data_IF_247493570723
#
_entry.id   IF_247493570723
#
_cell.length_a   1.000
_cell.length_b   1.000
_cell.length_c   1.000
_cell.angle_alpha   90.00
_cell.angle_beta   90.00
_cell.angle_gamma   90.00
#
_symmetry.space_group_name_H-M   'P 1'
#
loop_
_entity.id
_entity.type
_entity.pdbx_description
1 polymer ?
#
# COMPACT_ATOMS: atom_id res chain seq x y z
N UNK A 1 -19.48 5.57 17.05
CA UNK A 1 -18.85 4.45 17.01
C UNK A 1 -20.09 3.28 17.44
N UNK A 2 -20.26 1.87 17.09
CA UNK A 2 -21.40 1.43 17.20
C UNK A 2 -21.18 0.25 18.14
N UNK A 3 -21.68 -0.21 18.92
CA UNK A 3 -21.40 -1.48 19.88
C UNK A 3 -21.70 -3.12 18.79
N UNK A 4 -21.00 -3.54 18.34
CA UNK A 4 -21.59 -4.69 17.49
C UNK A 4 -20.90 -6.09 17.96
N UNK A 5 -21.89 -7.10 17.78
CA UNK A 5 -21.37 -8.38 17.82
C UNK A 5 -20.15 -9.32 17.50
N UNK A 6 -18.53 -9.19 18.49
CA UNK A 6 -17.20 -9.60 18.10
C UNK A 6 -17.47 -10.75 17.14
N UNK A 7 -16.87 -11.01 15.86
CA UNK A 7 -16.66 -12.10 15.23
C UNK A 7 -16.39 -13.14 15.43
N UNK A 8 -16.67 -14.65 15.27
CA UNK A 8 -15.86 -15.35 15.34
C UNK A 8 -15.41 -16.10 14.30
N UNK A 9 -14.23 -16.73 13.76
CA UNK A 9 -13.54 -17.41 13.17
C UNK A 9 -14.15 -18.75 12.57
N UNK A 10 -14.35 -18.49 11.23
CA UNK A 10 -14.76 -19.18 10.55
C UNK A 10 -13.57 -20.60 10.26
N UNK A 11 -13.82 -21.96 9.43
CA UNK A 11 -13.14 -22.58 8.71
C UNK A 11 -11.64 -21.74 8.22
N UNK A 12 -10.80 -22.19 8.45
CA UNK A 12 -9.63 -21.18 8.10
C UNK A 12 -9.63 -20.41 8.15
N UNK A 13 -9.63 -19.31 9.45
CA UNK A 13 -9.60 -18.01 9.87
C UNK A 13 -9.25 -17.95 11.29
N UNK A 14 -8.48 -17.07 11.49
CA UNK A 14 -8.22 -16.85 12.67
C UNK A 14 -8.82 -15.04 13.17
N UNK A 15 -9.26 -15.41 14.45
CA UNK A 15 -10.04 -14.08 15.78
C UNK A 15 -8.70 -13.36 15.66
N UNK A 16 -8.44 -11.55 15.82
CA UNK A 16 -7.38 -10.77 15.95
C UNK A 16 -7.87 -9.61 16.59
N UNK A 17 -7.58 -9.85 18.21
CA UNK A 17 -7.50 -8.53 19.04
C UNK A 17 -6.45 -7.21 18.26
N UNK A 18 -7.07 -6.31 18.02
CA UNK A 18 -6.78 -5.77 16.93
C UNK A 18 -6.17 -4.43 18.33
N UNK A 19 -4.70 -4.12 17.82
CA UNK A 19 -3.98 -3.48 19.10
C UNK A 19 -3.95 -1.77 17.70
N UNK A 20 -3.66 -1.83 16.56
CA UNK A 20 -3.70 -0.86 15.65
C UNK A 20 -3.53 -0.88 14.23
N UNK A 21 -4.43 0.14 14.13
CA UNK A 21 -5.10 0.18 12.85
C UNK A 21 -4.41 1.49 11.59
N UNK A 22 -4.07 0.90 9.98
CA UNK A 22 -3.47 1.89 9.02
C UNK A 22 -4.21 2.52 8.06
N UNK A 23 -3.91 3.24 8.19
CA UNK A 23 -4.87 4.13 7.33
C UNK A 23 -4.85 4.36 6.06
N UNK A 24 -5.65 4.49 5.21
CA UNK A 24 -5.33 4.91 3.78
C UNK A 24 -5.93 5.24 3.09
N UNK A 25 -6.10 5.93 1.79
CA UNK A 25 -6.85 7.22 0.99
C UNK A 25 -8.04 6.19 0.62
N UNK A 26 -7.33 4.72 0.32
CA UNK A 26 -8.62 3.96 -0.43
C UNK A 26 -10.28 3.38 0.59
N UNK A 27 -9.81 4.21 2.20
CA UNK A 27 -10.79 3.90 3.30
C UNK A 27 -12.06 4.98 2.74
N UNK A 28 -10.94 5.81 2.49
CA UNK A 28 -11.94 7.06 2.85
C UNK A 28 -12.58 7.10 1.56
N UNK A 29 -12.34 6.84 0.24
CA UNK A 29 -13.41 6.65 -0.96
C UNK A 29 -14.09 5.44 -0.72
N UNK A 30 -14.06 4.46 -0.15
CA UNK A 30 -15.01 3.15 0.17
C UNK A 30 -15.89 4.03 1.09
N UNK A 31 -16.09 4.89 2.20
CA UNK A 31 -16.31 5.33 2.99
C UNK A 31 -17.62 6.54 2.53
N UNK A 32 -16.87 7.28 1.22
CA UNK A 32 -17.20 8.41 0.52
C UNK A 32 -18.22 6.91 -0.46
N UNK A 33 -18.62 6.43 -0.98
CA UNK A 33 -18.70 5.11 -1.78
C UNK A 33 -18.33 5.57 -3.38
N UNK A 34 -17.19 6.12 -3.24
CA UNK A 34 -16.63 6.28 -4.40
C UNK A 34 -15.79 5.16 -5.38
N UNK A 35 -15.62 4.37 -4.65
CA UNK A 35 -14.91 2.60 -4.48
C UNK A 35 -16.37 1.66 -5.10
N UNK A 36 -17.59 2.20 -5.07
CA UNK A 36 -18.66 0.80 -5.35
C UNK A 36 -18.83 0.26 -6.96
N UNK A 37 -18.03 0.95 -7.61
CA UNK A 37 -17.99 0.35 -8.87
C UNK A 37 -17.29 -0.62 -9.24
N UNK A 38 -16.01 -0.76 -8.10
CA UNK A 38 -15.14 -1.96 -7.69
C UNK A 38 -15.22 -2.81 -6.64
N UNK A 39 -15.63 -2.30 -5.78
CA UNK A 39 -16.12 -3.28 -4.44
C UNK A 39 -17.33 -3.24 -4.00
N UNK A 40 -18.20 -4.68 -4.02
CA UNK A 40 -19.75 -4.88 -3.80
C UNK A 40 -19.61 -5.17 -2.54
N UNK A 41 -19.56 -4.07 -1.45
CA UNK A 41 -19.90 -3.77 0.02
C UNK A 41 -21.07 -4.02 0.20
N UNK A 42 -21.34 -5.18 1.55
CA UNK A 42 -22.82 -5.14 2.12
C UNK A 42 -22.84 -4.40 3.09
N UNK A 43 -23.45 -3.36 3.42
CA UNK A 43 -23.59 -2.63 4.27
C UNK A 43 -24.76 -2.99 5.33
N UNK A 44 -24.27 -2.62 6.65
CA UNK A 44 -23.58 -1.83 7.45
C UNK A 44 -22.45 -3.03 7.56
N UNK A 45 -20.62 -2.06 7.14
CA UNK A 45 -19.57 -2.70 7.53
C UNK A 45 -18.85 -2.23 8.10
N UNK A 46 -17.65 -2.67 8.87
CA UNK A 46 -16.99 -2.19 9.46
C UNK A 46 -16.02 -1.77 8.59
N UNK A 47 -15.10 -0.38 8.50
CA UNK A 47 -14.22 -0.07 7.83
C UNK A 47 -13.06 -0.35 8.23
N UNK A 48 -11.80 -0.10 7.46
CA UNK A 48 -10.01 -0.05 7.67
C UNK A 48 -9.86 -1.36 7.06
N UNK A 49 -8.70 -1.17 6.50
CA UNK A 49 -8.42 -2.99 5.28
C UNK A 49 -6.92 -3.10 6.02
N UNK A 50 -6.20 -2.08 6.73
CA UNK A 50 -4.70 -2.90 7.99
C UNK A 50 -5.11 -2.33 8.94
N UNK A 51 -4.24 -4.34 9.45
CA UNK A 51 -4.50 -4.03 11.27
C UNK A 51 -3.42 -4.91 11.50
N UNK A 52 -2.99 -4.59 13.21
CA UNK A 52 -1.86 -5.32 13.59
C UNK A 52 -2.47 -5.66 14.94
N UNK A 53 -2.13 -6.80 15.92
CA UNK A 53 -2.91 -7.68 16.64
C UNK A 53 -2.01 -8.37 17.49
N UNK A 54 -3.16 -9.32 18.53
CA UNK A 54 -2.81 -10.64 18.61
C UNK A 54 -4.12 -11.70 18.48
N UNK A 55 -3.26 -12.67 17.96
CA UNK A 55 -3.90 -13.76 17.67
C UNK A 55 -5.15 -14.34 19.09
N UNK A 56 -6.01 -14.14 18.78
CA UNK A 56 -7.15 -14.77 20.24
C UNK A 56 -7.91 -15.63 20.33
N UNK A 57 -8.48 -16.34 18.91
CA UNK A 57 -8.82 -17.78 18.72
C UNK A 57 -8.48 -17.93 17.25
N UNK A 58 -8.39 -19.15 17.12
CA UNK A 58 -8.07 -19.82 15.67
C UNK A 58 -9.48 -20.53 15.55
N UNK A 59 -9.93 -20.82 13.79
CA UNK A 59 -11.21 -21.51 13.67
C UNK A 59 -10.71 -22.64 13.25
N UNK A 60 -11.42 -23.83 12.66
CA UNK A 60 -11.42 -25.22 12.44
C UNK A 60 -10.45 -24.90 11.38
N UNK A 61 -9.23 -25.98 11.24
CA UNK A 61 -8.54 -26.24 10.25
C UNK A 61 -7.66 -24.98 10.03
N UNK A 62 -7.66 -24.17 10.73
CA UNK A 62 -6.29 -23.10 11.00
C UNK A 62 -5.58 -23.38 12.40
N UNK A 63 -4.00 -23.07 11.56
CA UNK A 63 -2.70 -23.78 12.45
C UNK A 63 -1.94 -23.41 11.80
N UNK A 64 -1.70 -21.93 11.40
CA UNK A 64 -0.42 -21.50 11.18
C UNK A 64 0.13 -20.98 12.34
N UNK A 65 -1.40 -19.84 13.08
CA UNK A 65 -0.59 -19.45 14.24
C UNK A 65 -1.45 -19.87 15.18
N UNK A 66 -0.99 -19.37 16.84
CA UNK A 66 -1.52 -19.88 17.66
C UNK A 66 -2.07 -18.85 19.10
N UNK A 67 -3.03 -18.87 19.74
CA UNK A 67 -3.37 -17.91 20.50
C UNK A 67 -2.34 -17.09 21.04
N UNK A 68 -2.34 -15.63 21.32
CA UNK A 68 -1.11 -15.22 21.91
C UNK A 68 0.25 -14.91 20.81
N UNK A 69 -0.13 -15.13 19.39
CA UNK A 69 0.96 -14.51 18.21
C UNK A 69 0.52 -13.06 18.17
N UNK A 70 1.52 -11.95 17.77
CA UNK A 70 1.43 -11.23 17.15
C UNK A 70 1.57 -10.87 15.73
N UNK A 71 0.79 -10.61 15.42
CA UNK A 71 0.74 -10.82 13.81
C UNK A 71 -0.38 -9.53 12.75
N UNK A 72 0.20 -9.32 11.74
CA UNK A 72 -0.74 -7.75 10.87
C UNK A 72 -1.17 -8.69 9.78
N UNK A 73 -2.11 -7.75 9.41
CA UNK A 73 -2.66 -7.86 7.94
C UNK A 73 -3.09 -7.17 7.48
N UNK A 74 -3.40 -7.56 5.73
CA UNK A 74 -4.41 -6.58 4.99
C UNK A 74 -5.17 -7.57 4.64
N UNK A 75 -6.83 -6.74 5.53
CA UNK A 75 -8.06 -7.51 5.21
C UNK A 75 -8.53 -7.63 3.64
N UNK A 76 -9.61 -8.53 3.19
CA UNK A 76 -9.98 -8.39 1.56
C UNK A 76 -11.10 -7.46 1.79
N UNK A 77 -10.93 -6.64 0.42
CA UNK A 77 -11.48 -5.33 0.49
C UNK A 77 -13.06 -5.27 0.50
N UNK A 78 -13.53 -7.06 0.08
CA UNK A 78 -15.03 -7.24 0.64
C UNK A 78 -15.10 -7.35 1.80
N UNK A 79 -14.31 -7.64 2.60
CA UNK A 79 -14.47 -8.27 4.18
C UNK A 79 -13.46 -7.14 4.52
N UNK A 80 -13.10 -6.00 4.92
CA UNK A 80 -12.84 -4.97 5.83
C UNK A 80 -13.15 -5.23 7.19
N UNK A 81 -12.58 -4.61 7.93
CA UNK A 81 -13.07 -4.85 9.57
C UNK A 81 -11.69 -4.49 10.74
N UNK A 82 -11.09 -3.54 10.07
CA UNK A 82 -9.78 -3.35 10.79
C UNK A 82 -10.08 -2.09 12.16
N UNK A 83 -11.03 -1.00 11.93
CA UNK A 83 -11.24 -0.10 12.79
C UNK A 83 -12.22 -0.93 13.98
N UNK A 84 -11.90 -2.31 14.32
CA UNK A 84 -12.74 -2.49 15.64
C UNK A 84 -11.61 -3.33 16.22
N UNK A 85 -12.22 -3.48 17.65
CA UNK A 85 -11.48 -4.54 18.49
C UNK A 85 -11.40 -5.96 18.35
N UNK A 86 -11.72 -6.31 17.05
CA UNK A 86 -11.87 -8.00 17.08
C UNK A 86 -12.31 -7.86 15.50
N UNK A 87 -11.25 -8.44 14.78
CA UNK A 87 -11.48 -8.96 12.97
C UNK A 87 -11.32 -10.49 13.19
N UNK A 88 -11.79 -10.75 12.09
CA UNK A 88 -11.24 -12.21 11.46
C UNK A 88 -10.74 -11.98 9.89
N UNK A 89 -9.52 -12.73 9.78
CA UNK A 89 -9.30 -13.00 8.72
C UNK A 89 -9.03 -14.29 8.14
N UNK A 90 -9.29 -14.66 7.25
CA UNK A 90 -8.28 -16.05 6.54
C UNK A 90 -6.86 -15.90 6.71
N UNK A 91 -6.22 -17.05 7.58
CA UNK A 91 -4.95 -17.77 8.33
C UNK A 91 -4.07 -17.00 6.75
N UNK A 92 -4.13 -17.21 5.52
CA UNK A 92 -3.19 -16.89 4.42
C UNK A 92 -3.38 -15.87 4.16
N UNK A 93 -3.57 -14.89 4.68
CA UNK A 93 -3.82 -13.05 4.47
C UNK A 93 -2.82 -12.86 5.87
N UNK A 94 -2.63 -13.21 6.34
CA UNK A 94 -1.72 -13.17 8.18
C UNK A 94 -0.09 -13.04 7.79
N UNK A 95 0.41 -12.85 8.44
CA UNK A 95 1.70 -12.88 9.06
C UNK A 95 2.24 -12.24 10.25
N UNK A 96 3.18 -12.95 10.58
CA UNK A 96 4.15 -12.72 12.01
C UNK A 96 4.48 -11.41 12.07
N UNK A 97 4.33 -10.31 12.86
CA UNK A 97 5.17 -9.51 13.60
C UNK A 97 6.60 -9.56 14.13
N UNK A 98 7.47 -8.63 12.81
CA UNK A 98 9.11 -8.62 13.43
C UNK A 98 8.64 -8.20 14.92
N UNK A 99 9.93 -8.75 15.34
CA UNK A 99 10.24 -8.82 17.22
C UNK A 99 10.44 -7.39 17.22
N UNK A 100 11.25 -6.78 16.31
CA UNK A 100 11.66 -5.33 16.17
C UNK A 100 10.49 -4.20 16.07
N UNK A 101 9.65 -4.59 15.68
CA UNK A 101 8.22 -3.81 15.50
C UNK A 101 7.19 -3.44 16.57
N UNK A 102 7.18 -2.39 17.28
CA UNK A 102 5.62 -2.01 17.83
C UNK A 102 4.50 -2.63 16.67
N UNK A 103 3.52 -3.07 17.58
CA UNK A 103 2.06 -3.25 16.82
C UNK A 103 1.67 -1.89 15.95
N UNK A 104 1.94 -1.00 16.36
CA UNK A 104 1.35 0.63 15.44
C UNK A 104 2.00 0.96 14.60
N UNK A 105 3.67 0.13 14.42
CA UNK A 105 4.54 0.27 13.15
C UNK A 105 3.80 -1.14 12.19
N UNK A 106 3.58 -2.16 12.69
CA UNK A 106 3.48 -3.42 11.68
C UNK A 106 2.10 -3.11 11.32
N UNK A 107 1.02 -2.11 12.13
CA UNK A 107 0.00 -1.76 11.25
C UNK A 107 0.20 -0.67 10.13
N UNK A 108 1.01 -0.16 10.33
CA UNK A 108 1.57 0.85 9.36
C UNK A 108 1.58 0.02 7.69
N UNK A 109 2.30 -1.37 8.26
CA UNK A 109 2.68 -1.91 6.70
C UNK A 109 1.93 -2.57 5.37
N UNK A 110 0.55 -3.24 5.90
CA UNK A 110 0.18 -4.17 5.10
C UNK A 110 -0.38 -3.33 3.90
N UNK A 111 -1.01 -2.85 3.43
CA UNK A 111 -1.29 -1.86 2.19
C UNK A 111 -0.28 -1.43 1.58
N UNK A 112 0.68 -0.57 1.87
CA UNK A 112 1.63 0.06 1.81
C UNK A 112 2.81 -1.18 1.16
N UNK A 113 3.03 -1.89 1.63
CA UNK A 113 4.18 -2.83 1.71
C UNK A 113 3.66 -3.95 0.58
N UNK A 114 2.58 -4.28 0.46
CA UNK A 114 1.81 -5.00 -0.78
C UNK A 114 1.85 -4.54 -2.06
N UNK A 115 1.69 -3.19 -1.86
CA UNK A 115 2.30 -2.31 -3.08
C UNK A 115 3.19 -2.25 -3.66
N UNK A 116 4.16 -1.27 -2.59
CA UNK A 116 5.38 -1.62 -3.14
C UNK A 116 5.83 -3.09 -3.62
N UNK A 117 5.88 -3.74 -2.82
CA UNK A 117 6.73 -5.29 -2.82
C UNK A 117 5.93 -5.70 -5.08
N UNK A 118 4.68 -5.66 -4.79
CA UNK A 118 4.67 -6.28 -6.00
C UNK A 118 4.52 -5.33 -7.31
N UNK A 119 4.27 -4.11 -6.77
CA UNK A 119 4.89 -3.21 -8.07
C UNK A 119 6.23 -3.31 -8.47
N UNK A 120 7.35 -3.41 -7.61
CA UNK A 120 8.64 -3.49 -8.03
C UNK A 120 8.92 -4.67 -7.96
N UNK A 121 8.63 -5.42 -7.31
CA UNK A 121 9.16 -7.57 -8.14
C UNK A 121 8.07 -7.95 -8.95
N UNK A 122 6.73 -7.31 -8.87
CA UNK A 122 6.19 -8.49 -10.11
C UNK A 122 6.19 -7.60 -11.11
N UNK A 123 5.56 -6.29 -10.77
CA UNK A 123 5.06 -5.88 -12.52
C UNK A 123 6.25 -4.73 -12.85
N UNK A 124 7.12 -4.42 -12.21
CA UNK A 124 8.11 -3.66 -12.85
C UNK A 124 9.25 -4.63 -13.22
N UNK A 125 9.39 -5.38 -12.25
CA UNK A 125 10.59 -6.71 -12.32
C UNK A 125 12.03 -5.96 -11.71
N UNK A 126 11.79 -5.19 -11.11
CA UNK A 126 13.71 -4.27 -10.69
C UNK A 126 14.37 -5.48 -10.08
N UNK A 127 16.01 -4.98 -10.84
CA UNK A 127 16.58 -5.79 -11.35
C UNK A 127 17.97 -4.64 -10.68
N UNK A 128 19.11 -5.44 -9.86
CA UNK A 128 20.13 -4.59 -9.76
C UNK A 128 20.69 -3.58 -10.94
N UNK A 129 21.18 -2.57 -10.68
CA UNK A 129 21.87 -1.78 -11.74
C UNK A 129 20.51 -0.90 -12.52
N UNK A 130 19.39 -1.51 -12.20
CA UNK A 130 18.19 -0.46 -12.91
C UNK A 130 17.81 0.89 -12.23
N UNK A 131 17.80 1.94 -13.36
CA UNK A 131 17.49 3.33 -13.13
C UNK A 131 16.06 3.39 -13.16
N UNK A 132 15.27 3.55 -11.70
CA UNK A 132 14.01 3.32 -10.88
C UNK A 132 13.78 5.08 -10.28
N UNK A 133 12.73 5.72 -11.28
CA UNK A 133 12.16 6.79 -10.70
C UNK A 133 10.76 6.29 -10.28
N UNK A 134 10.81 7.12 -8.77
CA UNK A 134 9.72 7.05 -8.05
C UNK A 134 8.80 8.40 -7.41
N UNK A 135 7.38 8.38 -7.86
CA UNK A 135 6.96 9.67 -7.90
C UNK A 135 6.42 10.11 -6.36
N UNK A 136 6.24 10.84 -5.33
CA UNK A 136 5.53 11.10 -4.27
C UNK A 136 6.73 10.14 -3.36
N UNK A 137 7.41 10.59 -3.41
CA UNK A 137 8.64 9.59 -1.99
C UNK A 137 8.67 9.18 -1.10
N UNK A 138 8.18 10.69 -0.69
CA UNK A 138 7.65 10.86 0.57
C UNK A 138 6.38 10.00 1.46
N UNK A 139 5.70 9.47 0.94
CA UNK A 139 4.02 9.26 1.35
C UNK A 139 4.12 7.78 1.28
N UNK A 140 3.31 7.46 2.29
CA UNK A 140 2.93 6.15 3.12
C UNK A 140 3.67 4.53 2.27
N UNK A 141 3.47 4.51 0.53
CA UNK A 141 4.08 3.70 -0.13
C UNK A 141 5.39 4.08 -0.48
N UNK A 142 5.67 5.14 -0.61
CA UNK A 142 6.83 5.38 -1.31
C UNK A 142 7.69 5.72 -0.23
N UNK A 143 7.84 5.33 0.55
CA UNK A 143 9.03 5.09 1.62
C UNK A 143 9.52 3.46 2.01
N UNK A 144 8.29 2.84 1.88
CA UNK A 144 8.39 1.64 1.58
C UNK A 144 9.55 0.92 0.32
N UNK A 145 8.67 1.99 -0.62
CA UNK A 145 9.32 1.66 -2.62
C UNK A 145 10.56 2.24 -2.07
N UNK A 146 10.69 3.27 -1.82
CA UNK A 146 12.54 3.29 -1.94
C UNK A 146 13.39 2.61 -1.56
N UNK A 147 12.87 1.99 0.04
CA UNK A 147 13.92 1.00 0.71
C UNK A 147 13.91 -0.58 -0.23
N UNK A 148 12.75 -1.03 -0.43
CA UNK A 148 12.57 -2.45 -1.23
C UNK A 148 13.44 -2.30 -2.38
N UNK A 149 13.05 -1.13 -3.59
CA UNK A 149 13.84 -0.39 -4.28
C UNK A 149 15.49 -0.71 -4.21
N UNK A 150 16.20 -0.27 -3.48
CA UNK A 150 17.45 -0.20 -2.96
C UNK A 150 17.63 -1.89 -2.69
N UNK A 151 16.91 -2.59 -2.00
CA UNK A 151 17.54 -3.74 -1.39
C UNK A 151 17.39 -5.00 -2.53
N UNK A 152 16.37 -4.13 -3.86
CA UNK A 152 16.82 -4.73 -4.95
C UNK A 152 17.90 -4.36 -6.16
N UNK A 153 18.62 -3.54 -5.45
CA UNK A 153 19.35 -3.23 -6.12
C UNK A 153 19.87 -1.81 -7.10
N UNK A 154 18.21 -1.57 -7.00
CA UNK A 154 18.27 -0.21 -8.23
C UNK A 154 18.88 1.07 -7.71
N UNK A 155 19.51 1.98 -8.86
CA UNK A 155 19.80 3.80 -8.63
C UNK A 155 17.72 4.11 -8.61
N UNK A 156 17.94 4.85 -7.46
CA UNK A 156 16.74 5.44 -7.14
C UNK A 156 16.46 6.74 -7.44
N UNK A 157 15.93 7.41 -8.02
CA UNK A 157 14.96 8.62 -8.42
C UNK A 157 14.45 9.03 -7.63
N UNK A 158 13.83 9.89 -6.91
CA UNK A 158 13.01 9.86 -6.28
C UNK A 158 12.46 11.68 -6.34
N UNK A 159 10.89 11.86 -6.53
CA UNK A 159 10.36 13.61 -6.24
C UNK A 159 9.82 13.02 -4.92
N UNK A 160 10.45 14.62 -4.47
CA UNK A 160 9.87 14.89 -2.96
C UNK A 160 9.44 16.46 -2.87
N UNK A 161 9.17 17.29 -1.87
CA UNK A 161 9.48 18.08 -1.54
C UNK A 161 10.13 18.62 -0.95
N UNK A 162 10.34 20.03 -0.26
CA UNK A 162 11.85 20.27 0.42
C UNK A 162 11.78 19.88 1.71
N UNK A 163 10.40 19.50 2.47
CA UNK A 163 9.93 19.35 3.69
C UNK A 163 10.05 17.38 3.83
N UNK A 164 10.21 16.65 2.55
CA UNK A 164 10.24 15.32 2.36
C UNK A 164 11.63 15.17 1.94
N UNK A 165 12.29 16.31 1.20
CA UNK A 165 13.76 15.39 1.10
C UNK A 165 14.85 14.72 1.81
N UNK A 166 15.57 15.04 3.09
CA UNK A 166 15.62 14.62 4.45
C UNK A 166 15.38 12.79 4.76
N UNK A 167 14.38 12.52 4.42
CA UNK A 167 13.70 11.73 4.76
C UNK A 167 13.62 10.80 3.53
N UNK A 168 13.58 10.74 2.56
CA UNK A 168 13.79 10.16 1.24
C UNK A 168 15.13 9.67 1.25
N UNK A 169 15.91 10.87 1.50
CA UNK A 169 17.56 10.53 1.25
C UNK A 169 17.99 9.21 2.40
N UNK A 170 17.07 9.78 4.11
CA UNK A 170 17.20 8.62 4.66
C UNK A 170 17.28 7.63 4.63
N UNK A 171 16.07 7.31 3.51
CA UNK A 171 15.67 5.75 3.25
C UNK A 171 16.35 5.20 1.95
N UNK A 172 17.50 5.81 1.47
CA UNK A 172 18.30 5.55 0.22
C UNK A 172 18.14 6.25 -1.04
N UNK A 173 16.84 7.14 -1.08
CA UNK A 173 16.72 8.19 -2.78
C UNK A 173 18.68 8.36 -3.18
N UNK A 174 19.09 8.15 -4.13
CA UNK A 174 20.38 8.56 -4.80
C UNK A 174 19.87 9.76 -5.33
N UNK A 175 18.84 10.37 -5.88
CA UNK A 175 18.55 11.40 -6.60
C UNK A 175 17.40 11.87 -5.95
N UNK A 176 16.77 12.54 -5.67
CA UNK A 176 16.04 13.71 -5.36
C UNK A 176 15.81 14.84 -6.18
N UNK A 177 14.62 15.26 -6.85
CA UNK A 177 13.72 16.38 -7.23
C UNK A 177 12.74 17.18 -6.85
N UNK A 178 13.08 18.02 -6.68
CA UNK A 178 12.34 19.00 -5.69
C UNK A 178 10.78 19.34 -7.11
N UNK A 179 9.30 18.55 -7.02
CA UNK A 179 8.45 18.75 -7.88
C UNK A 179 7.75 20.37 -7.31
N UNK A 180 8.39 21.02 -6.63
CA UNK A 180 7.73 21.75 -6.51
C UNK A 180 8.75 23.23 -7.11
N UNK A 181 9.85 22.85 -8.28
CA UNK A 181 10.93 24.05 -8.59
C UNK A 181 10.90 23.16 -9.58
N UNK A 182 11.01 22.05 -10.08
CA UNK A 182 11.80 20.86 -10.66
C UNK A 182 10.01 20.22 -11.45
N UNK A 183 10.61 19.91 -12.83
CA UNK A 183 9.18 19.45 -13.50
C UNK A 183 10.69 18.08 -14.15
N UNK A 184 10.05 16.67 -13.46
CA UNK A 184 10.43 15.47 -13.84
C UNK A 184 11.33 15.06 -15.14
N UNK A 185 10.27 15.69 -16.28
CA UNK A 185 10.78 15.21 -17.90
C UNK A 185 11.93 16.66 -18.19
N UNK A 186 12.54 17.53 -17.43
CA UNK A 186 13.64 18.71 -17.43
C UNK A 186 15.01 17.94 -17.33
N UNK A 187 14.83 17.20 -15.87
CA UNK A 187 15.63 16.99 -15.50
C UNK A 187 16.62 15.16 -15.14
N UNK A 188 14.94 14.56 -15.39
CA UNK A 188 15.21 13.00 -15.39
C UNK A 188 15.33 12.67 -16.84
N UNK A 189 16.00 11.42 -16.97
CA UNK A 189 15.98 11.22 -18.64
C UNK A 189 16.55 9.65 -17.87
N UNK A 190 16.36 8.62 -19.22
CA UNK A 190 16.78 8.06 -19.53
C UNK A 190 16.67 5.84 -18.18
N UNK A 191 15.49 6.31 -17.91
CA UNK A 191 14.84 5.59 -16.76
C UNK A 191 14.35 3.95 -17.43
N UNK A 192 14.77 2.87 -16.63
CA UNK A 192 14.38 1.46 -17.30
C UNK A 192 12.79 1.37 -16.41
N UNK A 193 12.51 2.03 -15.44
CA UNK A 193 11.26 1.90 -14.92
C UNK A 193 10.49 3.04 -14.14
N UNK A 194 9.73 3.70 -13.48
CA UNK A 194 8.87 4.25 -13.12
C UNK A 194 7.41 3.46 -12.52
N UNK A 195 7.96 4.07 -11.13
CA UNK A 195 6.52 3.45 -9.82
C UNK A 195 5.68 4.84 -9.92
N UNK A 196 5.13 5.10 -10.47
CA UNK A 196 3.94 6.77 -10.01
C UNK A 196 2.84 6.24 -9.76
N UNK A 197 3.10 7.12 -8.14
CA UNK A 197 1.90 7.43 -7.23
C UNK A 197 1.26 8.82 -6.77
N UNK A 198 1.31 9.59 -8.16
CA UNK A 198 0.50 10.86 -8.03
C UNK A 198 -0.41 11.10 -8.76
N UNK A 199 0.16 10.65 -10.11
CA UNK A 199 -1.14 10.23 -11.62
C UNK A 199 -0.98 11.68 -12.27
N UNK A 200 -2.02 12.05 -12.79
CA UNK A 200 -1.99 13.71 -13.26
C UNK A 200 -1.34 13.38 -14.22
N UNK A 201 -0.40 15.13 -14.09
CA UNK A 201 0.17 15.49 -14.67
C UNK A 201 1.64 14.82 -14.68
N UNK A 202 2.69 13.75 -13.49
CA UNK A 202 3.28 13.44 -13.41
C UNK A 202 3.53 12.31 -13.92
N UNK A 203 2.57 11.72 -14.35
CA UNK A 203 2.03 10.20 -14.86
C UNK A 203 2.44 10.55 -16.64
N UNK A 204 2.33 11.70 -16.96
CA UNK A 204 1.94 12.13 -18.12
C UNK A 204 3.72 12.62 -18.88
N UNK A 205 4.67 13.07 -17.68
CA UNK A 205 5.98 13.31 -17.79
C UNK A 205 7.17 12.18 -17.66
N UNK A 206 6.20 10.86 -16.91
CA UNK A 206 6.63 10.09 -16.28
C UNK A 206 7.11 9.16 -17.81
N UNK A 207 6.44 9.40 -18.67
CA UNK A 207 6.76 8.49 -20.19
C UNK A 207 7.28 8.68 -20.48
N UNK A 208 7.89 10.05 -21.08
CA UNK A 208 8.46 10.91 -21.29
C UNK A 208 10.19 10.87 -20.98
N UNK A 209 10.52 9.85 -19.73
CA UNK A 209 11.36 9.94 -19.19
C UNK A 209 12.18 8.34 -19.06
N UNK A 210 11.12 7.17 -19.42
CA UNK A 210 11.64 5.91 -19.80
C UNK A 210 12.02 5.94 -21.06
N UNK A 211 12.82 4.48 -21.19
CA UNK A 211 13.52 4.46 -22.46
C UNK A 211 12.70 3.63 -22.94
N UNK A 212 13.22 3.41 -24.50
CA UNK A 212 12.20 2.19 -25.15
C UNK A 212 12.41 0.69 -24.55
N UNK A 213 11.42 0.08 -24.27
CA UNK A 213 11.70 -1.15 -23.78
C UNK A 213 11.25 -1.16 -21.85
N UNK A 214 11.01 -0.13 -21.50
CA UNK A 214 10.81 0.38 -19.92
C UNK A 214 9.49 0.36 -19.84
N UNK A 215 9.32 0.01 -18.28
CA UNK A 215 8.29 -0.17 -17.81
C UNK A 215 7.49 1.05 -16.77
N UNK A 216 6.09 1.30 -17.33
CA UNK A 216 5.81 2.39 -16.08
C UNK A 216 4.39 1.64 -15.48
N UNK A 217 4.55 1.80 -14.09
CA UNK A 217 3.48 1.36 -12.95
C UNK A 217 2.89 2.67 -12.41
N UNK A 218 1.28 2.30 -12.23
CA UNK A 218 0.89 3.68 -11.77
C UNK A 218 -0.17 2.97 -10.43
N UNK A 219 -0.45 3.84 -9.34
CA UNK A 219 -1.22 3.18 -8.34
C UNK A 219 -2.67 4.46 -7.95
N UNK A 220 -2.40 5.34 -9.06
CA UNK A 220 -2.98 6.78 -8.82
C UNK A 220 -3.16 6.91 -9.85
N UNK A 221 -3.87 6.29 -10.92
CA UNK A 221 -4.77 6.68 -12.17
C UNK A 221 -5.77 5.64 -12.51
N UNK A 222 -6.53 5.82 -13.81
CA UNK A 222 -7.55 5.31 -13.93
C UNK A 222 -7.06 3.26 -13.85
N UNK A 223 -7.41 2.74 -13.60
CA UNK A 223 -7.54 1.19 -13.25
C UNK A 223 -7.61 0.76 -14.98
N UNK A 224 -6.61 -0.41 -15.44
CA UNK A 224 -7.02 -0.69 -16.32
C UNK A 224 -8.32 -2.21 -16.34
N UNK A 225 -8.22 -3.01 -17.89
CA UNK A 225 -9.43 -3.70 -17.42
C UNK A 225 -8.98 -5.15 -16.88
N UNK A 226 -7.56 -4.93 -16.63
CA UNK A 226 -7.16 -6.06 -16.01
C UNK A 226 -7.19 -6.38 -14.70
N UNK A 227 -6.88 -4.83 -13.83
CA UNK A 227 -6.88 -4.26 -12.62
C UNK A 227 -8.56 -4.47 -12.22
N UNK A 228 -9.39 -4.05 -12.95
CA UNK A 228 -11.04 -4.07 -12.38
C UNK A 228 -11.48 -5.55 -12.82
N UNK A 229 -11.06 -6.40 -13.14
CA UNK A 229 -11.14 -7.48 -13.07
C UNK A 229 -10.51 -8.48 -11.25
N UNK A 230 -9.46 -7.72 -11.06
CA UNK A 230 -8.49 -8.47 -10.22
C UNK A 230 -9.37 -8.31 -8.75
N UNK A 231 -9.90 -6.69 -8.76
CA UNK A 231 -10.87 -6.55 -7.80
C UNK A 231 -12.50 -7.03 -7.98
N UNK A 232 -12.53 -8.01 -8.56
CA UNK A 232 -13.93 -8.30 -8.42
C UNK A 232 -14.98 -7.75 -9.57
N UNK A 233 -14.18 -6.45 -9.88
CA UNK A 233 -15.26 -5.84 -11.28
C UNK A 233 -15.93 -6.79 -12.52
N UNK A 234 -16.96 -6.41 -12.73
CA UNK A 234 -17.96 -7.01 -14.04
C UNK A 234 -17.86 -6.70 -14.85
N UNK A 235 -18.01 -7.51 -16.30
CA UNK A 235 -17.29 -7.01 -17.84
C UNK A 235 -17.81 -5.96 -17.71
N UNK A 236 -18.40 -5.03 -17.25
CA UNK A 236 -19.29 -3.52 -17.75
C UNK A 236 -18.10 -2.74 -17.13
N UNK A 237 -17.67 -2.96 -15.83
CA UNK A 237 -16.16 -2.57 -15.62
C UNK A 237 -15.20 -2.20 -16.24
N UNK A 238 -14.76 -3.61 -16.04
CA UNK A 238 -13.41 -4.01 -17.37
C UNK A 238 -13.80 -3.28 -19.11
N UNK A 239 -14.79 -3.19 -19.46
CA UNK A 239 -15.18 -2.33 -20.62
C UNK A 239 -15.18 -0.65 -20.37
N UNK A 240 -15.41 -0.31 -19.02
CA UNK A 240 -15.64 1.04 -19.27
C UNK A 240 -14.03 1.77 -18.72
N UNK A 241 -13.12 0.89 -18.03
CA UNK A 241 -11.67 0.94 -17.54
C UNK A 241 -10.76 0.96 -18.40
N UNK A 242 -11.49 0.05 -19.72
CA UNK A 242 -10.56 -0.57 -20.93
C UNK A 242 -10.39 1.34 -21.98
N UNK A 243 -11.40 1.61 -21.73
CA UNK A 243 -11.99 3.24 -22.72
C UNK A 243 -11.21 3.95 -21.82
N UNK A 244 -11.29 3.90 -20.78
CA UNK A 244 -10.78 5.45 -19.89
C UNK A 244 -9.21 5.29 -19.73
N UNK A 245 -8.75 4.12 -19.86
CA UNK A 245 -7.07 3.51 -20.08
C UNK A 245 -6.55 3.97 -21.46
N UNK A 246 -7.41 3.54 -22.05
CA UNK A 246 -7.19 3.57 -23.80
C UNK A 246 -6.08 4.55 -24.33
N UNK A 247 -5.90 5.85 -23.99
CA UNK A 247 -5.35 7.07 -24.52
C UNK A 247 -3.60 6.48 -23.90
N UNK A 248 -3.95 6.61 -22.45
CA UNK A 248 -2.17 6.41 -21.90
C UNK A 248 -1.79 5.01 -22.79
N UNK A 249 -2.63 4.25 -22.70
CA UNK A 249 -2.13 2.80 -23.37
C UNK A 249 -1.47 3.11 -25.04
N UNK A 250 -2.03 3.61 -25.29
CA UNK A 250 -1.57 4.64 -26.82
C UNK A 250 -0.46 5.25 -26.83
N UNK A 251 -0.45 5.85 -26.03
CA UNK A 251 0.97 6.47 -25.49
C UNK A 251 1.99 5.98 -25.32
N UNK A 252 1.87 4.86 -23.94
CA UNK A 252 2.54 3.91 -24.19
C UNK A 252 3.39 3.03 -25.40
N UNK A 253 2.17 2.33 -25.76
CA UNK A 253 3.04 1.62 -27.37
C UNK A 253 3.69 2.37 -28.00
N UNK A 254 2.91 3.74 -28.13
CA UNK A 254 3.67 5.00 -29.15
C UNK A 254 5.68 4.84 -28.39
N UNK A 255 5.64 5.37 -27.27
CA UNK A 255 6.81 5.42 -27.07
C UNK A 255 8.01 3.94 -26.47
N UNK A 256 7.37 3.00 -27.20
CA UNK A 256 7.75 1.90 -27.01
C UNK A 256 8.01 1.08 -25.76
N UNK A 257 6.58 1.66 -24.29
CA UNK A 257 6.82 1.33 -23.02
C UNK A 257 5.90 0.55 -22.83
N UNK A 258 5.56 -0.35 -21.57
CA UNK A 258 4.82 -0.77 -21.05
C UNK A 258 4.35 -0.09 -19.81
N UNK A 259 2.93 0.13 -20.10
CA UNK A 259 2.38 0.51 -18.99
C UNK A 259 1.24 -0.11 -18.36
N UNK A 260 1.74 -0.21 -17.07
CA UNK A 260 0.25 -1.06 -15.97
C UNK A 260 -0.41 -0.34 -14.83
N UNK A 261 -1.35 -0.39 -14.97
CA UNK A 261 -2.44 0.03 -13.42
C UNK A 261 -1.99 -1.42 -12.49
N UNK A 262 -1.99 -0.67 -10.98
CA UNK A 262 -1.56 -2.25 -10.15
C UNK A 262 -2.71 -1.75 -8.88
N UNK A 263 -3.22 -2.77 -8.83
CA UNK A 263 -4.22 -2.55 -7.25
C UNK A 263 -2.84 -4.10 -6.65
N UNK A 264 -2.46 -3.94 -5.33
CA UNK A 264 -1.80 -4.63 -4.64
C UNK A 264 -2.87 -5.99 -3.84
N UNK A 265 -1.92 -7.58 -4.38
CA UNK A 265 -3.00 -8.56 -3.82
C UNK A 265 -3.03 -8.46 -2.28
N UNK A 266 -4.19 -9.25 -1.55
CA UNK A 266 -4.03 -9.52 -0.60
C UNK A 266 -3.13 -10.98 -0.10
N UNK A 267 -1.69 -10.89 0.25
CA UNK A 267 -1.35 -11.95 0.67
C UNK A 267 -0.38 -11.96 1.67
N UNK A 268 -0.31 -12.99 2.35
CA UNK A 268 0.04 -13.15 3.65
C UNK A 268 1.90 -13.96 3.71
N UNK A 269 2.04 -14.27 2.49
CA UNK A 269 3.41 -14.54 2.04
C UNK A 269 4.35 -13.33 1.60
N UNK A 270 3.70 -12.65 0.74
CA UNK A 270 4.27 -11.29 0.26
C UNK A 270 4.55 -10.42 1.58
N UNK A 271 3.23 -10.33 3.19
CA UNK A 271 3.99 -10.09 3.89
C UNK A 271 4.74 -10.49 5.02
N UNK A 272 4.83 -12.09 4.94
CA UNK A 272 5.99 -12.46 5.83
C UNK A 272 7.29 -12.08 5.18
N UNK A 273 7.68 -11.95 3.90
CA UNK A 273 8.37 -11.42 2.54
C UNK A 273 9.07 -9.90 3.27
N UNK A 274 7.90 -9.11 3.36
CA UNK A 274 8.05 -7.90 4.49
C UNK A 274 8.62 -7.57 5.42
N UNK A 275 7.93 -8.43 6.44
CA UNK A 275 8.64 -8.48 7.77
C UNK A 275 10.14 -9.27 7.85
N UNK A 276 10.57 -10.00 6.39
CA UNK A 276 11.72 -10.85 6.61
C UNK A 276 12.82 -9.42 6.24
N UNK A 277 12.33 -8.40 5.43
CA UNK A 277 13.06 -7.15 5.08
C UNK A 277 13.42 -5.94 6.16
N UNK A 278 12.31 -5.88 6.97
CA UNK A 278 12.54 -5.58 8.30
C UNK A 278 13.48 -5.64 9.33
N UNK A 279 13.40 -7.60 9.66
CA UNK A 279 14.46 -7.91 10.10
C UNK A 279 15.57 -8.58 10.07
N UNK A 280 15.63 -8.87 8.00
CA UNK A 280 17.24 -9.12 7.70
C UNK A 280 17.95 -7.32 7.29
N UNK A 281 16.95 -7.25 6.21
CA UNK A 281 17.35 -5.79 5.11
C UNK A 281 17.68 -4.50 5.85
N UNK A 282 17.05 -4.24 7.10
CA UNK A 282 17.00 -3.29 8.11
C UNK A 282 15.76 -2.05 7.01
N UNK A 283 15.04 -2.76 6.95
CA UNK A 283 13.75 -1.97 6.43
C UNK A 283 13.06 -1.24 7.38
N UNK A 284 12.87 -0.28 6.91
CA UNK A 284 12.36 0.97 8.91
C UNK A 284 11.02 1.23 7.81
N UNK A 285 9.89 0.82 9.09
CA UNK A 285 8.76 1.77 8.91
C UNK A 285 8.70 2.77 9.43
N UNK A 286 7.73 4.01 8.38
CA UNK A 286 7.94 5.76 8.99
C UNK A 286 6.14 5.74 9.00
N UNK A 287 5.92 5.87 10.23
CA UNK A 287 4.94 6.56 10.95
C UNK A 287 4.70 8.10 11.03
N UNK A 288 4.27 8.75 10.10
CA UNK A 288 4.09 10.00 10.32
C UNK A 288 3.19 10.85 11.84
N UNK A 289 2.32 10.18 11.82
CA UNK A 289 0.72 10.25 13.36
C UNK A 289 0.52 8.87 13.49
N UNK A 290 0.70 8.63 14.51
CA UNK A 290 -0.48 7.91 15.41
C UNK A 290 -1.79 8.85 16.36
N UNK A 291 -2.90 8.49 15.95
CA UNK A 291 -4.32 9.06 16.46
C UNK A 291 -4.91 7.73 17.57
N UNK A 292 -5.12 8.09 18.95
CA UNK A 292 -6.18 7.22 19.41
C UNK A 292 -7.35 7.20 18.92
N UNK A 293 -8.05 5.96 18.91
CA UNK A 293 -9.07 5.61 18.03
C UNK A 293 -10.35 6.37 18.09
N UNK A 294 -10.67 7.07 19.14
CA UNK A 294 -11.85 7.96 19.87
C UNK A 294 -11.91 9.17 19.10
N UNK A 295 -10.46 9.67 17.87
CA UNK A 295 -10.36 10.61 17.09
C UNK A 295 -9.82 10.54 15.58
N UNK A 296 -10.49 9.27 14.96
CA UNK A 296 -10.14 8.53 14.14
C UNK A 296 -10.40 9.76 12.55
N UNK A 297 -11.86 10.13 12.94
CA UNK A 297 -11.88 11.71 12.25
C UNK A 297 -10.80 12.42 12.09
N UNK A 298 -10.23 12.61 12.82
CA UNK A 298 -8.88 13.86 12.68
C UNK A 298 -7.99 12.92 11.79
N UNK A 299 -7.99 12.21 12.46
CA UNK A 299 -6.84 10.94 11.58
C UNK A 299 -6.86 11.15 9.79
N UNK A 300 -8.74 10.74 9.95
CA UNK A 300 -8.78 10.88 8.18
C UNK A 300 -8.47 12.59 7.96
N UNK A 301 -9.21 13.25 8.43
CA UNK A 301 -9.10 14.86 8.01
C UNK A 301 -7.51 15.08 7.88
N UNK A 302 -6.57 14.68 8.59
CA UNK A 302 -5.33 14.72 8.24
C UNK A 302 -4.55 13.78 7.36
N UNK A 303 -4.79 12.69 6.96
CA UNK A 303 -4.95 12.10 5.79
C UNK A 303 -4.83 12.73 4.47
N UNK A 304 -6.17 12.94 4.86
CA UNK A 304 -7.08 13.61 3.59
C UNK A 304 -6.10 15.42 3.20
N UNK A 305 -5.10 16.08 3.91
CA UNK A 305 -4.42 17.43 3.49
C UNK A 305 -3.37 16.81 2.79
N UNK A 306 -2.97 15.60 2.70
CA UNK A 306 -1.87 14.94 1.79
C UNK A 306 -0.29 15.47 2.09
N UNK A 307 -0.82 15.95 3.41
CA UNK A 307 0.98 16.21 4.08
C UNK A 307 1.73 15.32 4.87
N UNK A 308 1.00 14.18 4.95
CA UNK A 308 1.47 12.85 6.04
C UNK A 308 3.05 12.69 5.48
N UNK A 309 3.81 12.01 6.09
CA UNK A 309 5.16 11.86 5.86
C UNK A 309 5.25 10.21 5.96
N UNK A 310 4.49 9.23 5.04
CA UNK A 310 4.54 7.84 5.50
C UNK A 310 3.72 7.70 6.13
N UNK A 311 3.06 6.58 7.10
CA UNK A 311 1.77 6.01 7.29
C UNK A 311 1.07 7.27 8.63
N UNK A 312 -0.15 7.07 8.67
CA UNK A 312 -0.90 7.40 9.71
C UNK A 312 -1.66 6.19 10.01
N UNK A 313 -1.53 5.91 11.23
CA UNK A 313 -1.92 4.75 12.19
C UNK A 313 -2.92 5.05 12.99
N UNK A 314 -3.91 4.28 13.83
CA UNK A 314 -4.49 4.54 14.76
C UNK A 314 -4.62 3.51 16.09
N UNK A 315 -4.51 4.03 17.20
CA UNK A 315 -4.25 2.96 18.29
C UNK A 315 -5.42 2.64 18.49
N UNK A 316 -6.22 1.39 19.02
CA UNK A 316 -7.77 0.91 18.92
C UNK A 316 -7.53 0.18 20.64
N UNK A 317 -6.06 -0.37 21.16
CA UNK A 317 -6.07 -1.07 22.50
C UNK A 317 -4.61 -0.23 22.62
N UNK A 318 -4.41 -0.23 23.71
CA UNK A 318 -2.73 -0.47 24.12
C UNK A 318 -1.94 -1.82 23.77
N UNK A 319 -1.26 -2.16 23.55
CA UNK A 319 -0.21 -3.12 23.09
C UNK A 319 -0.31 -3.75 24.69
N UNK A 320 -1.07 -4.95 24.49
CA UNK A 320 -1.12 -6.17 25.87
C UNK A 320 0.26 -5.74 26.30
N UNK A 321 0.27 -6.80 27.74
CA UNK A 321 1.39 -6.93 28.61
C UNK A 321 2.22 -7.81 27.38
N UNK A 322 3.49 -7.37 27.21
CA UNK A 322 4.77 -8.03 27.11
C UNK A 322 4.80 -9.35 27.16
#
# INVERSE_FOLDING_TARGET
MADIPAPRPSRGQVSIRVSAAGLNPADTNIAQGKARLLVALKLPVVAGSDAAGTIEETGPGAGRFAPGDRVFVRTALDKPGAFADVLTADESLVAAVPASLSLGEAAAIPTVGLTALQALRDALSIRPGMRLLITGGAGGVGTIAIQIAKILGAHVTVTASPRGEALVRSLGADTVVDYTTERVGEVVANQDAVFDMVGGRTLREAFGVVKPGGKVVSIASVPDAESARQVGGGAAAAVLFRVLSARRNQLARRLGVTYRFVFARHDGDDLAELARYVEQDGLRVVVDREFPFERIDEAFTYLGTGRAKGKVTVRIAPDGPA
#
